data_IF_274282165646
#
_entry.id   IF_274282165646
#
_cell.length_a   1.000
_cell.length_b   1.000
_cell.length_c   1.000
_cell.angle_alpha   90.00
_cell.angle_beta   90.00
_cell.angle_gamma   90.00
#
_symmetry.space_group_name_H-M   'P 1'
#
loop_
_entity.id
_entity.type
_entity.pdbx_description
1 polymer ?
#
# COMPACT_ATOMS: atom_id res chain seq x y z
N UNK A 1 -2.18 27.98 1.22
CA UNK A 1 -1.00 27.31 0.52
C UNK A 1 -0.50 28.64 -0.54
N UNK A 2 1.16 28.69 -0.35
CA UNK A 2 1.84 29.68 -1.07
C UNK A 2 1.97 29.15 -2.32
N UNK A 3 1.95 30.09 -3.23
CA UNK A 3 2.07 29.78 -4.79
C UNK A 3 3.02 28.71 -5.40
N UNK A 4 4.32 29.38 -4.59
CA UNK A 4 5.58 28.45 -4.48
C UNK A 4 5.28 26.83 -4.20
N UNK A 5 4.73 26.61 -3.24
CA UNK A 5 4.20 25.24 -2.87
C UNK A 5 3.17 24.59 -3.84
N UNK A 6 2.62 25.24 -4.45
CA UNK A 6 1.23 25.03 -5.78
C UNK A 6 2.35 24.23 -6.97
N UNK A 7 2.95 25.15 -7.09
CA UNK A 7 4.05 24.60 -7.99
C UNK A 7 4.70 23.28 -8.34
N UNK A 8 5.42 23.06 -6.76
CA UNK A 8 6.04 22.45 -6.44
C UNK A 8 5.33 21.01 -6.27
N UNK A 9 4.05 21.26 -6.02
CA UNK A 9 3.50 19.63 -6.17
C UNK A 9 3.21 19.29 -7.16
N UNK A 10 2.84 19.81 -8.07
CA UNK A 10 2.52 19.73 -9.17
C UNK A 10 3.98 19.07 -10.36
N UNK A 11 5.30 19.91 -10.13
CA UNK A 11 6.51 19.47 -10.43
C UNK A 11 6.82 17.94 -10.11
N UNK A 12 6.39 17.45 -8.60
CA UNK A 12 6.41 16.39 -7.91
C UNK A 12 5.61 15.38 -8.53
N UNK A 13 4.48 15.58 -8.96
CA UNK A 13 3.75 14.85 -10.19
C UNK A 13 4.79 14.18 -10.87
N UNK A 14 4.82 15.07 -11.70
CA UNK A 14 5.40 15.07 -12.88
C UNK A 14 6.87 14.07 -13.14
N UNK A 15 7.63 14.71 -12.21
CA UNK A 15 9.17 14.02 -11.54
C UNK A 15 8.82 12.35 -11.61
N UNK A 16 7.65 12.09 -11.04
CA UNK A 16 7.28 10.73 -10.88
C UNK A 16 6.57 9.84 -11.29
N UNK A 17 5.80 10.34 -12.45
CA UNK A 17 4.94 10.09 -13.68
C UNK A 17 5.10 10.30 -14.92
N UNK A 18 5.80 9.22 -15.57
CA UNK A 18 6.43 9.10 -17.42
C UNK A 18 5.13 10.08 -18.10
N UNK A 19 4.16 9.57 -18.00
CA UNK A 19 3.04 10.23 -18.28
C UNK A 19 2.67 11.65 -18.33
N UNK A 20 3.32 12.56 -17.52
CA UNK A 20 2.96 13.76 -16.54
C UNK A 20 3.28 14.95 -18.25
N UNK A 21 2.85 14.89 -19.13
CA UNK A 21 3.75 15.78 -20.32
C UNK A 21 3.69 17.38 -19.72
N UNK A 22 2.87 17.60 -18.97
CA UNK A 22 3.11 18.99 -18.74
C UNK A 22 2.20 19.81 -16.90
N UNK A 23 2.59 20.71 -16.60
CA UNK A 23 1.90 21.14 -15.32
C UNK A 23 0.71 21.41 -15.89
N UNK A 24 -0.18 21.57 -17.37
CA UNK A 24 -1.58 22.07 -17.20
C UNK A 24 -2.42 20.75 -17.50
N UNK A 25 -1.42 19.59 -18.10
CA UNK A 25 -1.96 18.52 -18.25
C UNK A 25 -2.15 17.81 -16.68
N UNK A 26 -1.42 18.26 -15.82
CA UNK A 26 -1.28 17.68 -14.10
C UNK A 26 -2.73 18.29 -13.56
N UNK A 27 -2.89 19.57 -13.71
CA UNK A 27 -3.93 20.59 -13.44
C UNK A 27 -5.19 20.11 -13.97
N UNK A 28 -5.50 19.64 -15.29
CA UNK A 28 -6.60 19.68 -15.79
C UNK A 28 -7.36 18.19 -15.99
N UNK A 29 -6.24 17.17 -16.19
CA UNK A 29 -6.70 15.48 -16.21
C UNK A 29 -6.00 14.67 -15.07
N UNK A 30 -5.86 15.10 -14.06
CA UNK A 30 -4.97 14.18 -12.60
C UNK A 30 -6.11 14.19 -11.43
N UNK A 31 -7.23 13.34 -11.50
CA UNK A 31 -8.21 12.98 -10.49
C UNK A 31 -7.72 13.30 -9.20
N UNK A 32 -6.24 12.91 -9.06
CA UNK A 32 -5.25 12.64 -7.58
C UNK A 32 -5.05 14.24 -6.90
N UNK A 33 -4.73 15.09 -7.89
CA UNK A 33 -4.28 16.26 -8.02
C UNK A 33 -5.63 17.19 -8.01
N UNK A 34 -7.02 16.92 -8.54
CA UNK A 34 -7.94 17.26 -7.78
C UNK A 34 -8.37 17.34 -6.87
N UNK A 35 -8.15 15.58 -6.00
CA UNK A 35 -8.42 15.04 -4.76
C UNK A 35 -7.67 15.58 -3.76
N UNK A 36 -7.02 15.87 -4.10
CA UNK A 36 -5.50 17.09 -2.86
C UNK A 36 -6.19 18.07 -2.90
N UNK A 37 -6.77 19.23 -4.24
CA UNK A 37 -7.24 19.85 -3.74
C UNK A 37 -8.39 20.09 -2.92
N UNK A 38 -9.35 19.07 -2.83
CA UNK A 38 -10.57 18.89 -2.18
C UNK A 38 -10.34 18.41 -0.91
N UNK A 39 -9.32 18.06 -0.60
CA UNK A 39 -9.11 17.65 0.98
C UNK A 39 -8.25 18.81 1.47
N UNK A 40 -7.68 20.01 1.09
CA UNK A 40 -7.09 20.95 1.34
C UNK A 40 -7.90 21.91 2.46
N UNK A 41 -9.43 22.04 1.24
CA UNK A 41 -10.41 22.50 1.50
C UNK A 41 -10.80 22.07 2.50
N UNK A 42 -11.64 21.00 2.48
CA UNK A 42 -12.11 19.82 3.65
C UNK A 42 -11.09 19.86 4.82
N UNK A 43 -10.23 19.67 5.11
CA UNK A 43 -9.21 19.54 5.92
C UNK A 43 -9.04 21.13 6.93
N UNK A 44 -9.46 22.04 5.94
CA UNK A 44 -9.35 23.72 7.00
C UNK A 44 -10.60 23.57 7.19
N UNK A 45 -11.88 23.07 6.88
CA UNK A 45 -13.28 23.15 7.17
C UNK A 45 -13.21 22.17 8.34
N UNK A 46 -12.03 21.02 8.47
CA UNK A 46 -12.18 20.10 9.44
C UNK A 46 -11.96 20.77 10.86
N UNK A 47 -10.31 21.42 10.60
CA UNK A 47 -9.91 22.39 11.82
C UNK A 47 -10.28 23.03 12.17
N UNK A 48 -11.66 24.18 11.54
CA UNK A 48 -12.51 24.84 12.28
C UNK A 48 -13.87 24.26 12.79
N UNK A 49 -13.87 23.11 12.87
CA UNK A 49 -15.38 22.21 13.80
C UNK A 49 -16.75 22.39 12.38
N UNK A 50 -16.37 22.48 11.26
CA UNK A 50 -17.23 22.82 10.59
C UNK A 50 -17.38 21.21 9.68
N UNK A 51 -17.58 19.92 10.46
CA UNK A 51 -17.33 18.48 10.46
C UNK A 51 -17.91 18.26 9.13
N UNK A 52 -19.14 18.90 9.52
CA UNK A 52 -20.71 18.60 8.20
C UNK A 52 -19.89 18.62 6.39
N UNK A 53 -19.40 20.07 6.93
CA UNK A 53 -19.01 20.85 5.48
C UNK A 53 -18.00 20.25 4.68
N UNK A 54 -16.76 19.97 5.57
CA UNK A 54 -15.95 19.11 5.73
C UNK A 54 -15.77 17.57 4.76
N UNK A 55 -16.88 17.14 5.37
CA UNK A 55 -17.33 15.58 4.82
C UNK A 55 -18.33 15.98 3.42
N UNK A 56 -18.90 16.83 3.52
CA UNK A 56 -19.76 17.21 2.48
C UNK A 56 -18.94 17.36 1.06
N UNK A 57 -17.87 18.50 1.16
CA UNK A 57 -16.60 18.39 0.39
C UNK A 57 -16.21 17.41 0.26
N UNK A 58 -15.50 16.30 0.54
CA UNK A 58 -15.24 15.64 0.90
C UNK A 58 -16.06 14.16 -0.30
N UNK A 59 -17.26 14.07 0.09
CA UNK A 59 -17.91 13.07 -0.49
C UNK A 59 -18.27 13.82 -2.08
N UNK A 60 -18.26 14.72 -2.56
CA UNK A 60 -18.24 15.54 -3.73
C UNK A 60 -16.95 15.49 -3.81
N UNK A 61 -15.73 15.00 -3.57
CA UNK A 61 -14.44 14.96 -4.29
C UNK A 61 -14.54 13.61 -5.00
N UNK A 62 -15.10 12.67 -3.43
CA UNK A 62 -15.06 10.98 -4.27
C UNK A 62 -15.80 10.79 -5.38
N UNK A 63 -17.09 11.38 -5.52
CA UNK A 63 -17.98 11.17 -6.89
C UNK A 63 -17.12 11.53 -8.01
N UNK A 64 -15.95 12.96 -8.01
CA UNK A 64 -15.68 13.54 -9.51
C UNK A 64 -14.32 12.28 -9.55
N UNK A 65 -13.53 12.40 -8.11
CA UNK A 65 -12.16 12.06 -8.61
C UNK A 65 -12.50 10.03 -8.35
N UNK A 66 -13.30 9.40 -7.92
CA UNK A 66 -12.98 8.04 -7.36
C UNK A 66 -11.88 8.02 -6.14
N UNK A 67 -11.75 9.28 -5.36
CA UNK A 67 -10.97 9.19 -4.47
C UNK A 67 -11.10 9.01 -3.25
N UNK A 68 -11.39 8.31 -2.15
CA UNK A 68 -12.33 8.56 -0.72
C UNK A 68 -10.71 8.87 0.49
N UNK A 69 -10.95 10.40 0.66
CA UNK A 69 -9.85 10.56 1.74
C UNK A 69 -10.79 11.30 2.88
N UNK A 70 -10.63 10.74 4.36
CA UNK A 70 -10.90 11.63 5.36
C UNK A 70 -10.58 12.62 5.54
N UNK A 71 -11.39 13.84 5.73
CA UNK A 71 -10.99 15.28 5.88
C UNK A 71 -10.43 15.57 7.44
N UNK A 72 -9.93 14.56 8.16
CA UNK A 72 -9.36 14.42 9.61
C UNK A 72 -8.03 13.74 8.99
N UNK A 73 -7.33 13.31 8.05
CA UNK A 73 -6.55 12.30 7.83
C UNK A 73 -5.24 13.69 7.78
N UNK A 74 -4.25 13.30 8.25
CA UNK A 74 -3.12 14.13 7.69
C UNK A 74 -1.98 13.57 7.25
N UNK A 75 -1.88 14.37 6.10
CA UNK A 75 -1.03 14.08 4.81
C UNK A 75 0.09 15.20 4.49
N UNK A 76 1.28 14.74 4.45
CA UNK A 76 2.54 15.09 4.33
C UNK A 76 2.68 15.77 2.67
N UNK A 77 3.58 16.70 2.64
CA UNK A 77 3.80 17.40 1.40
C UNK A 77 4.25 16.39 0.20
N UNK A 78 3.92 16.24 -1.21
CA UNK A 78 4.34 16.00 -1.83
C UNK A 78 3.70 14.42 -1.60
N UNK A 79 2.51 14.65 -1.81
CA UNK A 79 1.69 13.13 -1.28
C UNK A 79 1.15 12.95 -3.02
N UNK A 80 1.70 11.83 -3.77
CA UNK A 80 1.06 11.42 -4.83
C UNK A 80 0.20 10.42 -4.92
N UNK A 81 -1.32 9.99 -5.78
CA UNK A 81 -1.80 8.87 -6.01
C UNK A 81 -2.02 8.74 -7.31
N UNK A 82 -1.08 7.65 -7.78
CA UNK A 82 -0.67 7.38 -8.91
C UNK A 82 -1.99 6.86 -9.47
N UNK A 83 -3.07 6.97 -10.61
CA UNK A 83 -4.03 6.82 -11.35
C UNK A 83 -5.55 6.92 -10.01
N UNK A 84 -5.28 7.14 -9.11
CA UNK A 84 -6.13 7.06 -8.16
C UNK A 84 -7.51 6.22 -7.78
N UNK A 85 -8.32 5.93 -8.70
CA UNK A 85 -9.23 5.24 -8.26
C UNK A 85 -9.29 4.59 -7.61
N UNK A 86 -10.56 4.65 -6.66
CA UNK A 86 -10.46 3.68 -5.24
C UNK A 86 -9.73 3.18 -3.99
N UNK A 87 -8.80 4.61 -4.11
CA UNK A 87 -8.02 4.84 -3.03
C UNK A 87 -9.18 5.62 -1.99
N UNK A 88 -8.84 4.53 -0.70
CA UNK A 88 -9.62 4.65 0.73
C UNK A 88 -8.52 5.26 1.48
N UNK A 89 -8.36 6.73 2.27
CA UNK A 89 -7.83 6.98 3.47
C UNK A 89 -8.71 7.42 4.39
N UNK A 90 -8.09 6.48 5.57
CA UNK A 90 -9.27 6.74 6.70
C UNK A 90 -9.07 7.98 7.27
N UNK A 91 -9.79 7.83 8.67
CA UNK A 91 -10.07 9.31 9.21
C UNK A 91 -8.72 9.26 10.04
N UNK A 92 -7.71 8.62 10.84
CA UNK A 92 -6.80 8.37 11.71
C UNK A 92 -5.47 8.18 10.96
N UNK A 93 -5.53 8.13 9.67
CA UNK A 93 -4.09 7.73 8.86
C UNK A 93 -3.31 8.76 9.07
N UNK A 94 -2.43 8.77 9.04
CA UNK A 94 -0.85 10.08 9.10
C UNK A 94 -0.08 9.30 7.84
N UNK A 95 0.54 10.14 6.72
CA UNK A 95 1.28 10.18 6.09
C UNK A 95 1.77 11.19 5.76
N UNK A 96 3.44 10.57 5.68
CA UNK A 96 4.58 11.54 5.40
C UNK A 96 4.45 11.99 4.22
N UNK A 97 5.98 12.80 3.88
CA UNK A 97 6.56 13.46 3.03
C UNK A 97 6.50 12.45 2.08
N UNK A 98 7.05 12.79 0.59
CA UNK A 98 6.94 11.96 -0.82
C UNK A 98 6.36 10.98 -1.15
N UNK A 99 4.83 10.43 -0.49
CA UNK A 99 4.89 9.15 -0.31
C UNK A 99 4.16 9.21 -1.70
N UNK A 100 4.14 7.80 -2.39
CA UNK A 100 3.36 7.59 -3.73
C UNK A 100 2.56 6.25 -3.34
N UNK A 101 1.37 6.61 -4.02
CA UNK A 101 0.22 5.33 -3.94
C UNK A 101 -0.43 4.97 -5.05
N UNK A 102 -0.34 3.56 -5.46
CA UNK A 102 -0.91 3.37 -6.76
C UNK A 102 -2.89 3.33 -6.55
N UNK A 103 -3.29 2.81 -7.40
CA UNK A 103 -5.13 2.99 -7.51
C UNK A 103 -5.00 1.61 -6.38
N UNK A 104 -6.65 1.48 -5.74
CA UNK A 104 -7.53 0.82 -4.81
C UNK A 104 -6.03 0.22 -3.88
N UNK A 105 -5.58 1.50 -3.07
CA UNK A 105 -4.64 1.21 -2.13
C UNK A 105 -5.97 1.62 -0.78
N UNK A 106 -5.77 0.79 -0.14
CA UNK A 106 -6.55 1.34 1.14
C UNK A 106 -5.73 1.62 2.39
N UNK A 107 -5.40 2.23 3.24
CA UNK A 107 -5.22 3.01 4.39
C UNK A 107 -6.49 2.49 5.43
N UNK A 108 -6.95 1.60 5.74
CA UNK A 108 -7.97 1.01 7.06
C UNK A 108 -7.99 0.94 8.07
N UNK A 109 -9.34 0.84 8.78
CA UNK A 109 -9.07 0.00 10.21
C UNK A 109 -8.58 -1.73 10.02
N UNK A 110 -8.89 -2.09 11.17
CA UNK A 110 -8.99 -3.86 10.98
C UNK A 110 -10.34 -3.41 11.50
N UNK A 111 -10.82 -4.79 11.32
CA UNK A 111 -12.62 -5.33 11.29
C UNK A 111 -13.46 -3.92 12.69
N UNK A 112 -14.13 -3.68 11.97
CA UNK A 112 -15.14 -2.50 12.78
C UNK A 112 -15.62 -3.50 14.15
N UNK A 113 -15.59 -2.83 15.22
CA UNK A 113 -16.23 -3.62 16.55
C UNK A 113 -17.60 -3.44 16.28
N UNK A 114 -17.87 -4.74 17.08
CA UNK A 114 -19.65 -4.65 17.09
C UNK A 114 -20.24 -3.48 17.57
N UNK A 115 -19.51 -2.92 18.74
CA UNK A 115 -19.38 -1.90 19.43
C UNK A 115 -19.00 -0.66 18.66
N UNK A 116 -19.08 0.23 17.46
CA UNK A 116 -18.39 1.44 17.30
C UNK A 116 -17.81 2.55 17.90
N UNK A 117 -18.68 3.16 19.25
CA UNK A 117 -18.40 3.59 20.15
C UNK A 117 -17.12 3.48 20.90
N UNK A 118 -16.71 1.97 21.15
CA UNK A 118 -15.45 1.35 21.59
C UNK A 118 -14.19 2.47 20.15
N UNK A 119 -14.50 2.58 19.23
CA UNK A 119 -13.37 2.74 19.11
C UNK A 119 -13.32 4.39 18.26
N UNK A 120 -14.23 5.08 18.87
CA UNK A 120 -14.29 6.59 18.20
C UNK A 120 -13.12 7.29 19.22
N UNK A 121 -12.48 7.93 18.72
CA UNK A 121 -11.59 9.01 19.08
C UNK A 121 -9.82 8.39 19.05
N UNK A 122 -10.07 7.02 18.74
CA UNK A 122 -9.05 6.22 18.63
C UNK A 122 -7.94 5.87 17.58
N UNK A 123 -6.76 6.30 17.54
CA UNK A 123 -5.95 5.72 16.20
C UNK A 123 -6.45 4.30 15.55
N UNK A 124 -6.74 4.29 14.71
CA UNK A 124 -7.03 2.77 14.16
C UNK A 124 -6.86 2.83 12.52
N UNK A 125 -6.05 3.52 11.65
CA UNK A 125 -5.51 3.90 10.48
C UNK A 125 -4.10 3.85 10.57
N UNK A 126 -3.25 3.46 9.44
CA UNK A 126 -1.95 3.46 9.78
C UNK A 126 -0.91 4.71 10.03
N UNK A 127 0.01 4.33 9.99
CA UNK A 127 0.88 5.97 9.72
C UNK A 127 1.73 5.56 9.08
N UNK A 128 1.94 6.04 7.46
CA UNK A 128 2.99 6.12 6.76
C UNK A 128 4.43 7.10 7.09
N UNK A 129 5.50 6.42 6.79
CA UNK A 129 6.25 7.30 6.67
C UNK A 129 7.06 8.05 5.74
N UNK A 130 8.13 8.63 5.68
CA UNK A 130 8.39 9.05 4.37
C UNK A 130 8.90 8.31 3.43
N UNK A 131 8.78 9.13 2.09
CA UNK A 131 9.47 8.06 0.91
C UNK A 131 8.84 6.75 0.72
N UNK A 132 7.56 6.32 0.78
CA UNK A 132 7.32 4.90 1.03
C UNK A 132 6.54 4.95 -0.24
N UNK A 133 6.30 3.64 -1.20
CA UNK A 133 5.97 3.28 -1.70
C UNK A 133 4.56 2.20 -1.91
N UNK A 134 3.28 2.57 -2.40
CA UNK A 134 2.25 1.62 -1.60
C UNK A 134 1.90 0.99 -3.01
N UNK A 135 2.06 -0.25 -3.54
CA UNK A 135 1.74 -0.78 -5.06
C UNK A 135 0.01 -1.21 -4.99
N UNK A 136 -0.20 -0.62 -6.01
CA UNK A 136 -1.69 -1.01 -6.22
C UNK A 136 -2.53 -2.33 -5.73
N UNK A 137 -3.92 -2.01 -5.37
CA UNK A 137 -4.27 -2.72 -4.84
C UNK A 137 -4.34 -3.41 -3.07
N UNK A 138 -3.17 -2.61 -2.62
CA UNK A 138 -2.86 -3.08 -1.13
C UNK A 138 -3.82 -2.50 -0.08
N UNK A 139 -3.65 -3.30 0.56
CA UNK A 139 -4.41 -3.14 1.94
C UNK A 139 -3.66 -3.13 3.10
N UNK A 140 -3.51 -1.40 4.04
CA UNK A 140 -2.58 -1.14 5.04
C UNK A 140 -3.68 -1.43 5.70
N UNK A 141 -3.47 -2.50 6.85
CA UNK A 141 -4.87 -2.06 7.89
C UNK A 141 -4.63 -1.70 9.25
N UNK A 142 -5.49 -1.35 10.20
CA UNK A 142 -4.87 -1.27 11.80
C UNK A 142 -3.85 -0.36 12.10
N UNK A 143 -3.52 0.22 13.27
CA UNK A 143 -3.06 1.63 13.45
C UNK A 143 -1.28 1.05 13.75
N UNK A 144 -0.93 0.27 13.10
CA UNK A 144 0.17 0.19 12.24
C UNK A 144 1.46 0.91 11.55
N UNK A 145 2.35 0.95 11.50
CA UNK A 145 3.31 1.95 11.48
C UNK A 145 4.32 1.16 10.35
N UNK A 146 4.50 1.92 9.02
CA UNK A 146 5.17 1.96 7.75
C UNK A 146 6.32 2.49 8.00
N UNK A 147 7.64 2.09 7.67
CA UNK A 147 8.09 2.86 8.46
C UNK A 147 9.27 3.63 6.64
N UNK A 148 10.17 4.60 7.37
CA UNK A 148 10.76 5.61 5.97
C UNK A 148 11.56 4.54 4.92
N UNK A 149 10.95 4.95 3.57
CA UNK A 149 11.68 3.93 2.33
C UNK A 149 10.88 2.61 2.05
N UNK A 150 9.70 2.33 2.98
CA UNK A 150 9.43 0.91 3.00
C UNK A 150 9.08 0.77 1.47
N UNK A 151 8.61 -0.24 1.35
CA UNK A 151 7.69 -0.69 -0.29
C UNK A 151 6.87 -1.75 -0.21
N UNK A 152 5.55 -1.39 -0.51
CA UNK A 152 4.65 -2.77 -0.38
C UNK A 152 4.25 -3.21 -1.43
N UNK A 153 4.52 -4.10 -1.70
CA UNK A 153 4.21 -4.69 -3.21
C UNK A 153 2.60 -4.70 -3.15
N UNK A 154 2.08 -4.83 -4.75
CA UNK A 154 1.19 -4.92 -4.95
C UNK A 154 0.21 -6.15 -4.48
N UNK A 155 -1.50 -5.70 -4.22
CA UNK A 155 -2.57 -7.05 -3.83
C UNK A 155 -1.73 -7.36 -1.99
N UNK A 156 -0.95 -6.73 -1.50
CA UNK A 156 -0.47 -6.85 -0.14
C UNK A 156 -1.64 -6.66 0.92
N UNK A 157 -1.46 -7.77 1.81
CA UNK A 157 -2.18 -7.25 2.97
C UNK A 157 -1.28 -7.45 4.22
N UNK A 158 -1.22 -6.06 4.57
CA UNK A 158 0.00 -5.60 5.95
C UNK A 158 -0.93 -4.97 7.22
N UNK A 159 -1.21 -6.04 8.14
CA UNK A 159 -1.50 -5.58 9.48
C UNK A 159 -0.71 -5.71 10.20
N UNK A 160 0.84 -5.79 9.94
CA UNK A 160 1.69 -5.60 11.01
C UNK A 160 3.28 -4.36 10.82
N UNK A 161 3.61 -4.04 11.53
CA UNK A 161 3.96 -3.00 11.17
C UNK A 161 5.16 -3.44 9.78
N UNK A 162 6.08 -2.69 9.69
CA UNK A 162 6.87 -2.56 8.05
C UNK A 162 8.18 -2.13 8.65
N UNK A 163 9.58 -2.32 8.95
CA UNK A 163 10.04 -1.52 9.24
C UNK A 163 10.80 -0.51 8.07
N UNK A 164 11.95 0.53 8.21
CA UNK A 164 12.70 1.49 7.04
C UNK A 164 13.15 0.98 6.38
N UNK A 165 13.19 0.96 5.16
CA UNK A 165 14.37 0.63 3.99
C UNK A 165 13.50 -1.09 4.13
N UNK A 166 12.79 -1.81 4.36
CA UNK A 166 12.00 -2.76 4.10
C UNK A 166 11.02 -3.03 2.48
N UNK A 167 11.18 -4.04 2.32
CA UNK A 167 10.09 -4.61 0.50
C UNK A 167 9.00 -5.38 1.42
N UNK A 168 8.28 -5.58 1.30
CA UNK A 168 7.09 -6.52 1.73
C UNK A 168 5.72 -7.02 0.64
N UNK A 169 5.63 -7.56 0.97
CA UNK A 169 4.64 -8.20 -0.11
C UNK A 169 3.57 -9.76 0.15
N UNK A 170 2.60 -9.85 -0.44
CA UNK A 170 1.67 -10.97 -0.41
C UNK A 170 0.50 -11.27 0.67
N UNK A 171 -0.08 -11.60 0.89
CA UNK A 171 -1.36 -11.43 1.86
C UNK A 171 -1.07 -13.13 2.58
N UNK A 172 -1.21 -12.82 3.71
CA UNK A 172 -0.05 -11.89 4.66
C UNK A 172 0.71 -11.11 4.04
N UNK A 173 1.38 -10.10 4.20
CA UNK A 173 2.62 -9.86 3.82
C UNK A 173 3.36 -10.15 4.52
N UNK A 174 4.69 -10.19 4.07
CA UNK A 174 5.90 -10.83 4.45
C UNK A 174 7.46 -9.95 3.61
N UNK A 175 8.33 -10.40 4.63
CA UNK A 175 9.64 -9.02 4.34
C UNK A 175 10.04 -10.18 2.92
N UNK A 176 10.27 -9.32 1.85
CA UNK A 176 10.74 -9.95 0.81
C UNK A 176 12.19 -9.88 0.66
N UNK A 177 13.07 -9.00 1.03
CA UNK A 177 14.48 -8.24 1.11
C UNK A 177 14.52 -7.15 1.61
N UNK A 178 15.92 -6.88 1.96
CA UNK A 178 16.43 -6.10 2.67
C UNK A 178 17.47 -5.64 1.49
N UNK A 179 16.26 -4.05 0.73
CA UNK A 179 17.50 -3.78 -0.66
C UNK A 179 18.08 -2.98 0.16
N UNK A 180 19.86 -3.03 0.57
CA UNK A 180 20.83 -2.79 0.88
C UNK A 180 21.65 -1.16 0.01
N UNK A 181 20.99 -1.33 -0.79
CA UNK A 181 20.75 -0.13 -2.10
C UNK A 181 20.06 0.92 -2.07
N UNK A 182 20.50 2.23 -1.33
CA UNK A 182 20.10 4.02 -1.68
C UNK A 182 20.19 3.96 -3.46
N UNK A 183 19.30 3.25 -3.94
CA UNK A 183 19.52 3.75 -5.85
C UNK A 183 18.00 3.55 -6.39
N UNK A 184 17.70 4.67 -6.84
CA UNK A 184 17.08 5.38 -7.43
C UNK A 184 15.55 4.54 -7.86
N UNK A 185 14.42 5.00 -7.93
CA UNK A 185 13.30 4.88 -7.92
C UNK A 185 12.85 4.18 -8.50
N UNK A 186 12.29 3.05 -8.58
CA UNK A 186 11.58 1.75 -9.37
C UNK A 186 10.38 1.80 -9.08
N UNK A 187 9.23 2.39 -10.27
CA UNK A 187 7.89 2.73 -9.77
C UNK A 187 6.89 1.49 -9.50
N UNK A 188 8.09 0.32 -9.40
CA UNK A 188 6.96 -1.26 -9.37
C UNK A 188 7.91 -1.87 -8.20
N UNK A 189 6.91 -2.15 -6.88
CA UNK A 189 7.74 -2.56 -5.74
C UNK A 189 8.05 -4.33 -5.61
N UNK A 190 7.99 -4.25 -7.02
CA UNK A 190 9.23 -5.68 -6.76
C UNK A 190 9.72 -5.92 -7.83
N UNK A 191 10.97 -6.34 -8.21
CA UNK A 191 11.37 -6.33 -9.71
C UNK A 191 10.96 -7.54 -10.59
N UNK A 192 10.98 -7.74 -11.64
CA UNK A 192 10.53 -9.14 -12.27
C UNK A 192 11.76 -10.47 -12.30
N UNK A 193 12.85 -9.68 -10.97
CA UNK A 193 14.12 -10.57 -10.96
C UNK A 193 14.02 -11.24 -9.44
N UNK A 194 13.09 -10.62 -8.99
CA UNK A 194 12.54 -11.27 -7.45
C UNK A 194 11.94 -12.27 -7.11
N UNK A 195 12.20 -13.18 -7.52
CA UNK A 195 11.26 -14.98 -7.27
C UNK A 195 10.40 -14.61 -5.92
N UNK A 196 9.56 -14.95 -5.96
CA UNK A 196 8.45 -15.24 -5.12
C UNK A 196 9.10 -15.95 -4.07
N UNK A 197 9.02 -15.53 -2.34
CA UNK A 197 9.84 -16.56 -1.30
C UNK A 197 8.51 -17.70 -1.33
N UNK A 198 7.17 -17.35 -1.80
CA UNK A 198 6.58 -18.62 -1.50
C UNK A 198 6.84 -19.36 -2.38
N UNK A 199 7.29 -19.07 -3.39
CA UNK A 199 7.75 -20.17 -4.76
C UNK A 199 8.96 -20.53 -4.71
N UNK A 200 9.83 -20.12 -4.02
CA UNK A 200 11.02 -20.96 -3.38
C UNK A 200 10.87 -22.17 -2.30
N UNK A 201 9.69 -21.68 -1.50
CA UNK A 201 9.19 -22.60 -0.25
C UNK A 201 8.61 -23.69 -1.18
N UNK A 202 7.64 -23.48 -2.07
CA UNK A 202 6.96 -24.57 -3.10
C UNK A 202 7.85 -25.44 -3.47
N UNK A 203 8.34 -24.81 -3.89
CA UNK A 203 9.60 -25.61 -5.18
C UNK A 203 10.42 -26.86 -4.31
N UNK A 204 11.04 -26.00 -2.88
CA UNK A 204 11.76 -27.24 -1.64
C UNK A 204 10.43 -28.28 -1.72
N UNK A 205 9.37 -27.65 -1.27
CA UNK A 205 8.16 -28.82 -0.76
C UNK A 205 8.20 -29.95 -1.74
N UNK A 206 7.99 -29.18 -3.41
CA UNK A 206 7.92 -30.24 -4.46
C UNK A 206 9.04 -31.48 -4.01
N UNK A 207 10.37 -30.79 -4.52
CA UNK A 207 11.50 -31.66 -4.75
C UNK A 207 11.23 -32.54 -3.00
N UNK A 208 10.68 -32.80 -2.25
CA UNK A 208 11.14 -32.99 -1.16
C UNK A 208 9.97 -34.02 -1.15
N UNK A 209 8.73 -34.20 -1.57
CA UNK A 209 7.96 -34.95 -1.99
C UNK A 209 8.47 -36.05 -2.99
N UNK A 210 8.98 -35.54 -4.36
CA UNK A 210 9.24 -36.43 -4.89
C UNK A 210 10.21 -37.07 -4.51
N UNK A 211 11.41 -36.60 -3.36
CA UNK A 211 12.05 -37.39 -2.78
C UNK A 211 11.64 -38.76 -1.72
N UNK A 212 10.67 -38.27 -1.50
CA UNK A 212 9.64 -39.29 -0.46
C UNK A 212 9.29 -40.19 -1.17
N UNK A 213 8.03 -39.91 -2.78
CA UNK A 213 7.61 -40.70 -3.04
C UNK A 213 8.93 -41.72 -4.10
N UNK A 214 10.10 -41.58 -4.05
CA UNK A 214 10.88 -42.56 -4.45
C UNK A 214 11.27 -43.41 -3.70
N UNK A 215 11.57 -43.04 -1.91
CA UNK A 215 11.79 -43.78 -1.12
C UNK A 215 10.70 -44.96 -0.99
N UNK A 216 9.40 -44.50 -1.26
CA UNK A 216 7.87 -44.99 -0.71
C UNK A 216 8.26 -46.65 -1.70
N UNK A 217 8.52 -45.99 -3.04
CA UNK A 217 8.12 -46.95 -4.33
C UNK A 217 9.14 -48.38 -4.25
N UNK A 218 10.14 -47.46 -3.62
CA UNK A 218 11.85 -48.60 -3.38
C UNK A 218 11.39 -49.79 -1.95
N UNK A 219 11.01 -48.94 -0.68
CA UNK A 219 10.67 -49.78 0.15
C UNK A 219 9.53 -50.78 -0.20
N UNK A 220 8.36 -50.42 -0.96
CA UNK A 220 7.60 -51.19 -1.78
C UNK A 220 8.17 -52.51 -2.74
N UNK A 221 8.91 -52.00 -3.62
CA UNK A 221 9.80 -53.06 -4.07
C UNK A 221 9.91 -53.99 -2.81
N UNK A 222 11.29 -53.09 -2.00
CA UNK A 222 11.90 -54.45 -0.95
C UNK A 222 10.61 -54.90 -0.56
N UNK A 223 9.95 -54.75 0.56
CA UNK A 223 8.35 -55.90 0.65
C UNK A 223 7.95 -56.70 0.38
N UNK A 224 7.81 -56.39 -1.43
CA UNK A 224 7.39 -57.69 -2.56
C UNK A 224 7.86 -58.51 -2.61
N UNK A 225 9.04 -57.92 -2.32
CA UNK A 225 10.73 -59.42 -2.68
C UNK A 225 11.11 -60.39 -1.69
N UNK A 226 10.51 -59.16 -0.75
CA UNK A 226 10.97 -59.80 0.83
C UNK A 226 9.72 -61.31 1.17
N UNK A 227 8.16 -60.60 0.62
CA UNK A 227 7.17 -61.49 0.63
C UNK A 227 7.19 -62.67 -0.17
N UNK A 228 7.84 -62.92 -1.42
CA UNK A 228 8.67 -63.87 -2.30
C UNK A 228 9.28 -64.61 -2.31
N UNK A 229 9.85 -64.79 -0.97
CA UNK A 229 11.27 -65.42 -0.18
C UNK A 229 10.63 -66.20 0.78
N UNK A 230 9.34 -65.72 1.10
CA UNK A 230 8.67 -66.82 2.34
C UNK A 230 7.96 -67.62 1.91
#
# INVERSE_FOLDING_TARGET
MSVNNFFKEIDSIIARDPAAGSRWGVIFLYPSFHAMIFYKIGNAFWRYNLKFLARLIMHFARIITGIEIHPAAKIGSNFFMDHGLGIVIGETAEIGENVTIYQGVTLGGVMPSIESDSQRNQKRHPTIGNNVIIGSGAQILGPITIGDYARIGANSVVSKDVPSNVTVAGVPAREFARSVQKQNFKAYGISVTDTDPREKTLNLLLKKVESLEKKLKTLEKLKINNKKKT
#
